data_IF_191593672843
#
_entry.id   IF_191593672843
#
_cell.length_a   1.000
_cell.length_b   1.000
_cell.length_c   1.000
_cell.angle_alpha   90.00
_cell.angle_beta   90.00
_cell.angle_gamma   90.00
#
_symmetry.space_group_name_H-M   'P 1'
#
loop_
_entity.id
_entity.type
_entity.pdbx_description
1 polymer ?
#
# COMPACT_ATOMS: atom_id res chain seq x y z
N UNK A 1 26.24 25.52 15.35
CA UNK A 1 27.17 24.45 15.94
C UNK A 1 26.09 23.28 15.52
N UNK A 2 26.69 22.69 14.51
CA UNK A 2 25.86 21.14 13.84
C UNK A 2 26.68 20.18 14.73
N UNK A 3 26.07 19.46 15.37
CA UNK A 3 26.62 18.34 16.46
C UNK A 3 26.75 17.23 15.30
N UNK A 4 28.11 16.72 15.04
CA UNK A 4 28.36 15.45 14.23
C UNK A 4 27.72 14.59 14.95
N UNK A 5 26.18 14.01 14.98
CA UNK A 5 25.97 13.11 15.11
C UNK A 5 25.99 11.33 14.83
N UNK A 6 27.07 10.71 15.55
CA UNK A 6 27.75 9.46 15.45
C UNK A 6 26.61 8.98 15.47
N UNK A 7 25.36 7.97 14.38
CA UNK A 7 24.97 7.70 13.84
C UNK A 7 25.27 5.96 13.87
N UNK A 8 24.93 5.36 14.89
CA UNK A 8 25.18 3.69 15.12
C UNK A 8 23.67 3.04 14.10
N UNK A 9 24.57 2.06 13.38
CA UNK A 9 23.01 1.66 12.14
C UNK A 9 23.22 0.36 12.77
N UNK A 10 22.16 -0.73 12.79
CA UNK A 10 21.90 -2.15 12.26
C UNK A 10 22.20 -2.57 10.97
N UNK A 11 23.32 -3.46 10.37
CA UNK A 11 23.46 -3.80 9.82
C UNK A 11 23.89 -5.05 9.34
N UNK A 12 23.33 -5.99 8.93
CA UNK A 12 23.49 -7.35 8.41
C UNK A 12 24.25 -7.74 6.98
N UNK A 13 25.04 -8.51 7.00
CA UNK A 13 25.89 -8.92 5.61
C UNK A 13 25.35 -10.31 5.52
N UNK A 14 25.37 -10.61 4.04
CA UNK A 14 24.72 -11.68 3.65
C UNK A 14 25.04 -12.27 2.58
N UNK A 15 24.76 -13.63 1.85
CA UNK A 15 25.06 -14.08 0.60
C UNK A 15 23.72 -14.43 0.04
N UNK A 16 23.54 -13.75 -1.65
CA UNK A 16 22.03 -13.85 -2.17
C UNK A 16 22.80 -12.93 -3.48
N UNK A 17 22.77 -14.21 -4.23
CA UNK A 17 23.78 -13.60 -5.73
C UNK A 17 25.05 -12.88 -5.54
N UNK A 18 25.59 -13.17 -4.70
CA UNK A 18 26.86 -12.33 -4.40
C UNK A 18 27.04 -11.80 -2.79
N UNK A 19 27.67 -10.48 -2.78
CA UNK A 19 27.66 -10.10 -1.46
C UNK A 19 26.95 -9.04 -1.04
N UNK A 20 25.80 -8.97 -0.31
CA UNK A 20 24.99 -8.00 -0.14
C UNK A 20 24.94 -7.82 1.61
N UNK A 21 24.51 -6.21 1.64
CA UNK A 21 24.14 -5.64 3.49
C UNK A 21 22.81 -5.01 3.45
N UNK A 22 21.98 -5.29 4.36
CA UNK A 22 20.89 -5.04 4.72
C UNK A 22 21.05 -3.92 5.59
N UNK A 23 20.35 -3.15 6.31
CA UNK A 23 20.11 -2.93 7.21
C UNK A 23 18.88 -2.14 8.15
N UNK A 24 18.80 -2.33 9.07
CA UNK A 24 17.38 -2.95 9.98
C UNK A 24 16.87 -1.55 10.61
N UNK A 25 17.79 -0.32 11.34
CA UNK A 25 17.46 0.70 11.44
C UNK A 25 18.32 1.52 12.09
N UNK A 26 18.22 2.74 12.83
CA UNK A 26 19.26 3.29 13.69
C UNK A 26 18.94 2.69 15.28
N UNK A 27 20.54 2.26 15.58
CA UNK A 27 20.28 3.00 17.32
C UNK A 27 19.74 4.45 17.66
N UNK A 28 19.27 4.60 18.97
CA UNK A 28 18.72 3.77 19.50
C UNK A 28 16.98 3.29 19.17
N UNK A 29 16.63 4.03 17.96
CA UNK A 29 14.88 3.79 17.34
C UNK A 29 14.92 2.33 16.91
N UNK A 30 15.56 1.53 16.75
CA UNK A 30 15.54 -0.24 16.97
C UNK A 30 16.58 -0.46 17.83
N UNK A 31 15.59 -1.67 18.70
CA UNK A 31 16.57 -2.12 19.80
C UNK A 31 17.31 -3.76 19.17
N UNK A 32 18.35 -3.29 20.22
CA UNK A 32 19.15 -4.82 19.78
C UNK A 32 18.19 -5.71 19.68
N UNK A 33 17.09 -6.40 20.31
CA UNK A 33 15.84 -7.50 20.21
C UNK A 33 15.28 -7.30 19.09
N UNK A 34 14.76 -6.50 18.55
CA UNK A 34 14.00 -6.13 17.18
C UNK A 34 14.94 -6.50 16.35
N UNK A 35 16.02 -5.50 16.17
CA UNK A 35 17.04 -6.05 14.89
C UNK A 35 17.35 -7.56 14.72
N UNK A 36 17.47 -8.22 15.98
CA UNK A 36 17.81 -9.67 15.94
C UNK A 36 16.45 -10.54 15.40
N UNK A 37 15.56 -10.20 15.53
CA UNK A 37 14.55 -10.36 15.19
C UNK A 37 13.84 -10.01 13.31
N UNK A 38 14.55 -8.74 13.12
CA UNK A 38 13.95 -8.57 11.55
C UNK A 38 15.69 -9.22 10.62
N UNK A 39 16.41 -9.55 11.42
CA UNK A 39 17.61 -10.48 10.88
C UNK A 39 17.32 -11.81 10.88
N UNK A 40 16.44 -12.74 11.71
CA UNK A 40 15.97 -13.92 12.04
C UNK A 40 14.64 -13.74 10.47
N UNK A 41 13.93 -13.05 10.25
CA UNK A 41 13.27 -13.15 9.44
C UNK A 41 13.57 -12.86 8.01
N UNK A 42 14.92 -12.13 7.85
CA UNK A 42 15.50 -11.71 6.53
C UNK A 42 16.08 -13.24 6.60
N UNK A 43 16.88 -14.08 6.99
CA UNK A 43 17.61 -15.36 7.05
C UNK A 43 16.04 -15.85 6.36
N UNK A 44 15.06 -16.48 6.94
CA UNK A 44 14.05 -17.00 6.07
C UNK A 44 13.84 -16.81 4.72
N UNK A 45 13.75 -15.22 4.32
CA UNK A 45 13.17 -14.84 3.03
C UNK A 45 14.88 -15.71 1.77
N UNK A 46 16.21 -15.51 3.03
CA UNK A 46 16.92 -16.08 2.05
C UNK A 46 16.84 -17.81 1.84
N UNK A 47 16.42 -18.40 2.77
CA UNK A 47 16.08 -19.60 3.08
C UNK A 47 14.88 -20.01 1.58
N UNK A 48 14.11 -19.08 1.27
CA UNK A 48 12.84 -19.52 0.82
C UNK A 48 13.52 -18.68 -0.66
N UNK A 49 15.05 -19.11 -1.26
CA UNK A 49 15.43 -18.15 -2.20
C UNK A 49 14.46 -16.59 -2.65
N UNK A 50 14.39 -15.95 -1.69
CA UNK A 50 14.38 -14.96 -1.89
C UNK A 50 14.90 -13.49 -1.30
N UNK A 51 15.77 -12.26 -2.30
CA UNK A 51 16.24 -11.22 -1.84
C UNK A 51 15.49 -10.54 -1.14
N UNK A 52 16.10 -10.71 0.39
CA UNK A 52 15.71 -9.70 1.53
C UNK A 52 15.51 -7.97 1.22
N UNK A 53 16.47 -7.36 0.24
CA UNK A 53 16.61 -5.84 -0.01
C UNK A 53 15.55 -5.57 -0.96
N UNK A 54 15.57 -6.52 -2.33
CA UNK A 54 14.30 -6.39 -3.10
C UNK A 54 12.85 -6.34 -2.25
N UNK A 55 12.95 -7.45 -1.41
CA UNK A 55 11.50 -7.65 -1.05
C UNK A 55 11.09 -6.90 -0.19
N UNK A 56 11.70 -6.21 0.78
CA UNK A 56 11.77 -4.38 1.57
C UNK A 56 11.42 -3.60 0.28
N UNK A 57 12.04 -3.37 -1.09
CA UNK A 57 11.76 -2.41 -1.65
C UNK A 57 10.41 -2.42 -1.67
N UNK A 58 10.06 -3.43 -2.49
CA UNK A 58 8.71 -3.95 -3.07
C UNK A 58 7.61 -3.51 -2.07
N UNK A 59 7.82 -4.13 -0.54
CA UNK A 59 6.69 -3.80 0.40
C UNK A 59 6.81 -2.21 0.83
N UNK A 60 7.89 -1.65 0.76
CA UNK A 60 8.00 -0.46 0.16
C UNK A 60 7.14 0.43 -0.63
N UNK A 61 7.46 0.34 -1.84
CA UNK A 61 6.70 0.49 -2.99
C UNK A 61 5.14 0.39 -3.16
N UNK A 62 4.98 -1.37 -2.99
CA UNK A 62 3.10 -1.80 -2.64
C UNK A 62 2.96 -0.51 -1.45
N UNK A 63 3.31 0.06 -0.35
CA UNK A 63 2.20 0.62 0.51
C UNK A 63 2.55 2.13 -0.14
N UNK A 64 3.64 2.71 -0.89
CA UNK A 64 3.95 3.65 -1.15
C UNK A 64 2.43 3.79 -2.43
N UNK A 65 2.41 2.94 -3.43
CA UNK A 65 1.39 2.75 -4.02
C UNK A 65 0.00 2.96 -3.32
N UNK A 66 -0.63 1.63 -2.71
CA UNK A 66 -1.51 2.08 -1.98
C UNK A 66 -2.09 3.09 -1.44
N UNK A 67 -0.99 3.80 -0.75
CA UNK A 67 -1.06 5.54 -0.64
C UNK A 67 -1.29 6.57 -1.32
N UNK A 68 -0.41 6.31 -2.30
CA UNK A 68 -0.78 6.95 -4.25
C UNK A 68 -2.05 6.59 -4.89
N UNK A 69 -2.94 5.57 -4.35
CA UNK A 69 -4.03 5.16 -5.35
C UNK A 69 -5.02 5.44 -4.45
N UNK A 70 -5.51 7.33 -4.08
CA UNK A 70 -6.47 7.18 -3.14
C UNK A 70 -7.32 7.57 -4.25
N UNK A 71 -8.82 7.74 -3.44
CA UNK A 71 -10.06 7.37 -4.08
C UNK A 71 -10.19 8.78 -5.02
N UNK A 72 -9.54 9.64 -4.49
CA UNK A 72 -9.16 11.59 -4.98
C UNK A 72 -8.56 11.13 -6.32
N UNK A 73 -7.79 10.45 -6.64
CA UNK A 73 -6.62 10.16 -7.62
C UNK A 73 -7.28 10.06 -9.07
N UNK A 74 -7.88 8.48 -8.75
CA UNK A 74 -8.46 7.80 -9.58
C UNK A 74 -10.02 8.70 -10.22
N UNK A 75 -10.76 9.39 -9.10
CA UNK A 75 -11.83 10.12 -9.28
C UNK A 75 -11.76 11.32 -10.05
N UNK A 76 -10.25 11.78 -10.00
CA UNK A 76 -9.48 13.02 -11.02
C UNK A 76 -9.36 12.16 -11.74
N UNK A 77 -8.72 11.42 -12.70
CA UNK A 77 -8.47 10.74 -13.75
C UNK A 77 -9.97 9.86 -14.59
N UNK A 78 -10.80 9.83 -13.63
CA UNK A 78 -11.75 9.15 -14.25
C UNK A 78 -12.39 10.93 -15.12
N UNK A 79 -12.72 12.27 -14.34
CA UNK A 79 -13.19 12.85 -14.60
C UNK A 79 -12.61 13.99 -15.30
N UNK A 80 -11.01 13.42 -15.68
CA UNK A 80 -10.52 13.80 -16.89
C UNK A 80 -11.02 13.21 -18.02
N UNK A 81 -10.79 11.83 -18.19
CA UNK A 81 -11.07 11.33 -19.25
C UNK A 81 -12.53 11.30 -19.49
N UNK A 82 -14.00 11.26 -18.63
CA UNK A 82 -15.61 11.17 -18.68
C UNK A 82 -15.98 12.78 -19.70
N UNK A 83 -14.98 13.70 -19.03
CA UNK A 83 -15.44 15.42 -19.37
C UNK A 83 -15.01 15.74 -20.50
N UNK A 84 -14.16 14.90 -21.32
CA UNK A 84 -13.76 15.41 -22.27
C UNK A 84 -14.47 16.18 -23.07
N UNK A 85 -15.32 15.79 -23.90
CA UNK A 85 -16.67 16.63 -24.63
C UNK A 85 -18.02 16.91 -24.06
N UNK A 86 -17.79 17.20 -22.32
CA UNK A 86 -18.86 18.08 -22.10
C UNK A 86 -18.57 19.15 -22.10
N UNK A 87 -20.21 20.39 -21.73
CA UNK A 87 -19.70 21.78 -21.35
C UNK A 87 -19.19 22.46 -20.11
N UNK A 88 -18.38 22.98 -20.42
CA UNK A 88 -17.19 23.60 -19.09
C UNK A 88 -18.37 23.88 -17.82
N UNK A 89 -19.68 24.26 -17.77
CA UNK A 89 -20.42 24.75 -17.24
C UNK A 89 -21.36 23.10 -16.32
N UNK A 90 -20.92 22.25 -17.35
CA UNK A 90 -20.93 21.14 -16.45
C UNK A 90 -20.07 20.37 -16.07
N UNK A 91 -18.90 20.74 -16.70
CA UNK A 91 -17.38 19.84 -15.61
C UNK A 91 -17.61 20.52 -14.50
N UNK A 92 -17.51 22.00 -14.31
CA UNK A 92 -17.66 22.89 -13.24
C UNK A 92 -18.45 22.21 -12.04
N UNK A 93 -19.95 22.13 -12.79
CA UNK A 93 -20.70 21.38 -11.53
C UNK A 93 -20.61 20.09 -10.68
N UNK A 94 -19.95 19.22 -11.97
CA UNK A 94 -19.69 17.41 -11.35
C UNK A 94 -18.64 17.96 -10.42
N UNK A 95 -17.39 18.40 -10.85
CA UNK A 95 -16.14 18.34 -9.80
C UNK A 95 -16.36 18.97 -8.63
N UNK A 96 -17.26 20.27 -8.76
CA UNK A 96 -17.56 21.05 -7.24
C UNK A 96 -18.02 19.77 -6.54
N UNK A 97 -19.01 19.04 -6.89
CA UNK A 97 -20.08 18.53 -6.23
C UNK A 97 -18.97 16.91 -5.73
N UNK A 98 -17.95 16.80 -6.50
CA UNK A 98 -17.43 15.56 -5.77
C UNK A 98 -16.43 15.92 -5.04
N UNK A 99 -15.90 16.60 -4.88
CA UNK A 99 -15.11 17.52 -3.65
C UNK A 99 -16.11 18.07 -2.50
N UNK A 100 -16.97 18.47 -2.86
CA UNK A 100 -17.59 18.79 -1.56
C UNK A 100 -18.11 17.57 -1.05
N UNK A 101 -18.73 16.98 -1.53
CA UNK A 101 -19.46 15.70 -0.73
C UNK A 101 -18.44 14.47 -0.67
N UNK A 102 -17.81 14.29 -1.57
CA UNK A 102 -17.14 12.82 -1.50
C UNK A 102 -15.60 13.00 -1.04
N UNK A 103 -14.99 13.99 -1.83
CA UNK A 103 -13.43 13.75 -1.42
C UNK A 103 -13.39 14.05 0.12
N UNK A 104 -14.16 14.91 0.80
CA UNK A 104 -14.29 15.44 2.14
C UNK A 104 -14.70 13.65 3.07
N UNK A 105 -15.18 13.59 2.48
CA UNK A 105 -14.88 12.15 3.43
C UNK A 105 -14.27 10.71 2.50
N UNK A 106 -14.15 10.65 1.76
CA UNK A 106 -12.95 9.34 1.03
C UNK A 106 -11.71 9.62 0.29
N UNK A 107 -11.58 10.72 0.00
CA UNK A 107 -10.85 11.55 -0.92
C UNK A 107 -9.02 10.69 -0.30
N UNK A 108 -9.12 10.48 0.93
CA UNK A 108 -7.92 10.30 1.39
C UNK A 108 -8.09 8.71 1.87
N UNK A 109 -8.86 8.15 1.36
CA UNK A 109 -8.88 6.41 1.61
C UNK A 109 -8.56 6.22 0.18
N UNK A 110 -7.38 5.34 0.42
CA UNK A 110 -6.73 4.09 -0.47
C UNK A 110 -7.77 3.17 -1.03
N UNK A 111 -8.42 3.37 -2.47
CA UNK A 111 -9.29 2.71 -3.10
C UNK A 111 -9.18 0.95 -2.78
N UNK A 112 -8.09 0.59 -2.98
CA UNK A 112 -8.05 -1.16 -2.30
C UNK A 112 -8.96 -1.38 -0.90
N UNK A 113 -9.44 -0.36 0.36
CA UNK A 113 -9.83 -0.65 0.94
C UNK A 113 -11.66 -0.50 0.48
N UNK A 114 -11.97 0.45 -0.05
CA UNK A 114 -13.50 0.25 -0.96
C UNK A 114 -13.49 -1.08 -1.79
N UNK A 115 -12.41 -1.32 -2.58
CA UNK A 115 -12.75 -2.40 -3.41
C UNK A 115 -13.07 -3.70 -2.28
N UNK A 116 -12.41 -4.11 -1.57
CA UNK A 116 -12.66 -4.85 -0.57
C UNK A 116 -13.96 -5.08 -0.22
N UNK A 117 -14.84 -4.05 0.42
CA UNK A 117 -16.56 -3.86 0.21
C UNK A 117 -16.62 -4.79 -0.64
N UNK A 118 -16.53 -4.21 -1.93
CA UNK A 118 -17.68 -4.76 -2.98
C UNK A 118 -17.52 -5.85 -3.20
N UNK A 119 -16.09 -6.83 -3.33
CA UNK A 119 -15.92 -8.01 -3.32
C UNK A 119 -16.51 -8.68 -2.33
N UNK A 120 -16.14 -8.54 -0.95
CA UNK A 120 -16.72 -9.01 0.31
C UNK A 120 -18.14 -9.11 -0.04
N UNK A 121 -19.06 -8.21 -0.24
CA UNK A 121 -20.66 -8.16 -0.83
C UNK A 121 -21.30 -9.10 -2.00
N UNK A 122 -20.33 -9.04 -2.92
CA UNK A 122 -20.29 -10.30 -4.00
C UNK A 122 -20.20 -11.22 -3.18
N UNK A 123 -19.07 -11.95 -2.72
CA UNK A 123 -18.89 -12.65 -2.25
C UNK A 123 -19.90 -13.29 -1.43
N UNK A 124 -20.36 -12.58 -0.51
CA UNK A 124 -21.67 -13.34 0.39
C UNK A 124 -23.22 -12.94 -0.84
N UNK A 125 -23.12 -12.17 -0.98
CA UNK A 125 -24.28 -12.73 -2.28
C UNK A 125 -23.79 -14.24 -2.69
N UNK A 126 -22.72 -14.81 -3.55
CA UNK A 126 -22.81 -15.57 -4.18
C UNK A 126 -22.67 -17.25 -2.89
N UNK A 127 -21.94 -16.72 -2.11
CA UNK A 127 -22.65 -17.83 -0.43
C UNK A 127 -24.13 -18.13 -0.42
N UNK A 128 -24.39 -16.86 -0.12
CA UNK A 128 -25.98 -17.20 -0.07
C UNK A 128 -26.89 -17.59 -1.04
N UNK A 129 -26.71 -17.14 -2.48
CA UNK A 129 -27.51 -17.77 -3.85
C UNK A 129 -26.61 -19.45 -3.62
N UNK A 130 -25.76 -19.41 -3.18
CA UNK A 130 -25.27 -21.10 -2.90
C UNK A 130 -25.88 -21.74 -1.73
N UNK A 131 -26.68 -21.54 -0.91
CA UNK A 131 -27.54 -22.25 0.22
C UNK A 131 -28.88 -22.08 0.20
N UNK A 132 -29.58 -21.17 -1.02
CA UNK A 132 -30.59 -21.16 -1.02
C UNK A 132 -30.57 -22.25 -2.30
N UNK A 133 -29.95 -22.55 -2.91
CA UNK A 133 -30.21 -23.89 -4.15
C UNK A 133 -30.23 -24.89 -3.08
N UNK A 134 -31.11 -25.65 -2.41
CA UNK A 134 -30.85 -26.70 -2.11
C UNK A 134 -32.33 -27.63 -2.87
N UNK A 135 -32.08 -28.30 -3.64
CA UNK A 135 -32.97 -29.60 -4.64
C UNK A 135 -34.40 -29.96 -3.00
N UNK A 136 -35.41 -29.91 -3.39
CA UNK A 136 -36.51 -30.59 -3.08
C UNK A 136 -37.20 -30.78 -4.67
#
# INVERSE_FOLDING_TARGET
MSKFALTKLWRWKYCFDGKKRLSFGRYPDVSLKDARTKRDDARKLVADDVDPSAHKKAVKAAMLERVANTFEDVAREWFARMMTDKAKSHKDKVIARIENDIFAWLGKRPISVLAAYRVARDAVGWLLARTSAKPW
#
